data_IF_600230113590
#
_entry.id   IF_600230113590
#
_cell.length_a   1.000
_cell.length_b   1.000
_cell.length_c   1.000
_cell.angle_alpha   90.00
_cell.angle_beta   90.00
_cell.angle_gamma   90.00
#
_symmetry.space_group_name_H-M   'P 1'
#
loop_
_entity.id
_entity.type
_entity.pdbx_description
1 polymer ?
#
# COMPACT_ATOMS: atom_id res chain seq x y z
N UNK A 1 -18.26 -2.01 -23.05
CA UNK A 1 -16.99 -1.04 -23.41
C UNK A 1 -16.10 -2.00 -21.71
N UNK A 2 -14.93 -2.45 -21.85
CA UNK A 2 -13.81 -3.47 -21.56
C UNK A 2 -12.89 -2.82 -20.56
N UNK A 3 -12.90 -2.25 -19.50
CA UNK A 3 -11.76 -1.07 -19.23
C UNK A 3 -10.77 -2.06 -18.22
N UNK A 4 -9.62 -2.14 -18.15
CA UNK A 4 -8.63 -2.35 -16.68
C UNK A 4 -8.25 -1.25 -16.31
N UNK A 5 -8.65 -1.36 -14.93
CA UNK A 5 -8.26 -0.60 -13.75
C UNK A 5 -6.77 -0.73 -13.07
N UNK A 6 -6.23 -0.08 -13.10
CA UNK A 6 -4.85 -0.59 -12.16
C UNK A 6 -4.66 0.92 -11.31
N UNK A 7 -3.87 0.82 -10.37
CA UNK A 7 -3.38 1.99 -9.11
C UNK A 7 -2.15 1.56 -8.65
N UNK A 8 -1.52 2.57 -8.21
CA UNK A 8 -0.62 2.74 -7.04
C UNK A 8 0.62 1.90 -7.49
N UNK A 9 1.12 2.21 -8.59
CA UNK A 9 2.38 1.17 -9.13
C UNK A 9 3.50 1.56 -8.32
N UNK A 10 3.92 2.73 -7.93
CA UNK A 10 5.00 3.12 -6.89
C UNK A 10 6.15 2.82 -7.65
N UNK A 11 6.55 2.92 -8.91
CA UNK A 11 7.86 2.81 -9.54
C UNK A 11 8.89 3.75 -9.00
N UNK A 12 9.66 2.71 -8.39
CA UNK A 12 11.06 3.26 -7.65
C UNK A 12 10.72 3.02 -6.52
N UNK A 13 9.54 2.01 -5.73
CA UNK A 13 9.66 1.78 -4.20
C UNK A 13 10.91 1.30 -4.20
N UNK A 14 11.27 1.09 -2.99
CA UNK A 14 12.16 0.82 -1.52
C UNK A 14 11.38 -0.18 -0.82
N UNK A 15 11.82 -1.24 -0.53
CA UNK A 15 11.31 -2.34 0.79
C UNK A 15 12.20 -2.54 1.40
N UNK A 16 12.52 -1.94 2.85
CA UNK A 16 13.51 -2.36 3.57
C UNK A 16 14.84 -2.61 2.60
N UNK A 17 15.19 -1.05 2.23
CA UNK A 17 16.07 -0.98 1.50
C UNK A 17 16.55 -1.62 -0.03
N UNK A 18 15.65 -2.86 -0.07
CA UNK A 18 15.83 -3.21 -1.67
C UNK A 18 14.73 -2.96 -2.70
N UNK A 19 15.47 -2.03 -3.57
CA UNK A 19 15.15 -2.33 -4.92
C UNK A 19 13.81 -3.18 -5.47
N UNK A 20 12.65 -2.56 -5.69
CA UNK A 20 11.32 -3.27 -6.32
C UNK A 20 11.49 -3.10 -7.90
N UNK A 21 12.29 -2.53 -8.18
CA UNK A 21 12.06 -2.15 -9.96
C UNK A 21 12.04 -3.20 -10.74
N UNK A 22 12.81 -4.50 -10.63
CA UNK A 22 12.86 -5.80 -11.51
C UNK A 22 11.58 -6.40 -11.18
N UNK A 23 11.11 -6.58 -9.76
CA UNK A 23 9.85 -7.05 -9.72
C UNK A 23 8.63 -6.07 -10.16
N UNK A 24 8.50 -4.85 -10.40
CA UNK A 24 8.11 -3.87 -11.12
C UNK A 24 7.66 -4.46 -12.38
N UNK A 25 8.78 -4.29 -12.98
CA UNK A 25 8.64 -4.38 -14.61
C UNK A 25 8.39 -5.58 -14.61
N UNK A 26 8.56 -6.84 -14.31
CA UNK A 26 8.27 -8.42 -14.11
C UNK A 26 6.14 -8.21 -13.92
N UNK A 27 6.22 -7.74 -13.12
CA UNK A 27 4.10 -7.31 -13.01
C UNK A 27 4.12 -6.56 -13.92
N UNK A 28 4.70 -5.63 -14.14
CA UNK A 28 4.16 -5.03 -15.97
C UNK A 28 4.08 -5.75 -17.11
N UNK A 29 4.88 -6.43 -17.33
CA UNK A 29 5.05 -7.56 -18.50
C UNK A 29 4.01 -8.57 -18.32
N UNK A 30 3.69 -9.09 -16.84
CA UNK A 30 2.81 -10.02 -16.89
C UNK A 30 1.44 -8.99 -17.11
N UNK A 31 0.97 -7.88 -16.64
CA UNK A 31 -0.08 -7.09 -16.79
C UNK A 31 -0.30 -6.93 -18.61
N UNK A 32 0.88 -6.93 -19.29
CA UNK A 32 0.77 -6.52 -20.84
C UNK A 32 0.63 -7.76 -21.13
N UNK A 33 1.25 -9.28 -21.17
CA UNK A 33 0.51 -10.27 -21.74
C UNK A 33 -1.03 -10.34 -21.17
N UNK A 34 -1.85 -10.24 -20.10
CA UNK A 34 -3.05 -10.23 -19.90
C UNK A 34 -3.80 -9.56 -20.50
N UNK A 35 -3.34 -8.32 -21.08
CA UNK A 35 -3.85 -7.97 -22.10
C UNK A 35 -3.65 -8.12 -23.72
N UNK A 36 -2.95 -8.88 -23.85
CA UNK A 36 -2.94 -9.47 -24.79
C UNK A 36 -3.79 -11.24 -24.99
N UNK A 37 -3.93 -11.60 -23.78
CA UNK A 37 -4.92 -12.82 -23.78
C UNK A 37 -6.30 -12.13 -23.73
N UNK A 38 -6.39 -11.58 -23.17
CA UNK A 38 -7.84 -10.90 -22.56
C UNK A 38 -8.41 -9.29 -22.39
N UNK A 39 -8.72 -8.87 -24.29
CA UNK A 39 -8.43 -7.67 -24.75
C UNK A 39 -9.54 -6.78 -24.31
N UNK A 40 -8.58 -5.57 -23.49
CA UNK A 40 -9.73 -4.40 -23.42
C UNK A 40 -10.03 -2.96 -24.34
N UNK A 41 -10.79 -2.67 -24.06
CA UNK A 41 -10.87 -0.92 -24.67
C UNK A 41 -10.05 0.23 -24.34
N UNK A 42 -9.30 0.16 -23.21
CA UNK A 42 -8.67 1.09 -22.50
C UNK A 42 -8.71 0.50 -21.20
N UNK A 43 -7.41 1.47 -20.79
CA UNK A 43 -6.51 1.32 -19.38
C UNK A 43 -6.79 2.37 -18.26
N UNK A 44 -7.31 2.16 -17.53
CA UNK A 44 -7.30 3.27 -16.19
C UNK A 44 -5.97 3.01 -15.21
N UNK A 45 -5.36 3.93 -14.76
CA UNK A 45 -4.19 4.27 -14.18
C UNK A 45 -4.55 5.60 -13.22
N UNK A 46 -5.34 4.99 -11.89
CA UNK A 46 -5.68 6.07 -10.68
C UNK A 46 -4.77 6.23 -9.64
N UNK A 47 -3.55 6.98 -10.42
CA UNK A 47 -2.94 7.51 -9.61
C UNK A 47 -1.75 6.79 -8.69
N UNK A 48 -0.52 7.52 -7.81
CA UNK A 48 0.73 7.08 -7.92
C UNK A 48 1.34 6.14 -8.30
N UNK A 49 1.56 6.51 -9.75
CA UNK A 49 2.26 6.31 -10.80
C UNK A 49 3.82 5.87 -10.16
N UNK A 50 4.29 6.94 -9.60
CA UNK A 50 5.79 6.63 -8.89
C UNK A 50 5.83 7.35 -7.12
N UNK A 51 6.65 6.23 -6.52
CA UNK A 51 6.80 6.00 -5.22
C UNK A 51 7.19 7.60 -4.62
N UNK A 52 7.34 8.75 -4.80
CA UNK A 52 8.17 9.65 -4.93
C UNK A 52 8.07 10.91 -6.07
N UNK A 53 7.52 12.10 -5.20
CA UNK A 53 7.46 13.45 -6.11
C UNK A 53 9.00 13.52 -7.26
N UNK A 54 9.66 13.44 -7.01
CA UNK A 54 10.50 13.00 -7.53
C UNK A 54 12.12 11.75 -7.84
N UNK A 55 11.31 10.94 -8.60
CA UNK A 55 11.25 9.57 -8.86
C UNK A 55 13.03 9.55 -9.31
N UNK A 56 13.14 8.34 -9.36
CA UNK A 56 14.72 7.57 -10.08
C UNK A 56 14.34 7.60 -11.06
N UNK A 57 15.80 8.04 -12.27
CA UNK A 57 15.77 7.69 -13.35
C UNK A 57 15.37 6.19 -14.02
N UNK A 58 15.52 5.55 -13.33
CA UNK A 58 15.02 4.05 -13.97
C UNK A 58 13.79 4.32 -13.44
N UNK A 59 12.44 4.34 -12.70
CA UNK A 59 11.07 4.51 -12.74
C UNK A 59 10.83 5.43 -14.23
N UNK A 60 11.01 6.37 -13.94
CA UNK A 60 11.00 7.18 -15.12
C UNK A 60 10.86 6.19 -16.75
N UNK A 61 12.15 5.67 -16.68
CA UNK A 61 12.64 4.69 -17.85
C UNK A 61 11.33 3.69 -17.71
N UNK A 62 11.28 3.15 -16.57
CA UNK A 62 9.46 1.97 -16.43
C UNK A 62 8.55 2.30 -16.80
N UNK A 63 8.41 3.67 -16.84
CA UNK A 63 6.75 4.30 -16.71
C UNK A 63 6.74 4.60 -18.20
N UNK A 64 7.79 5.19 -18.40
CA UNK A 64 7.54 4.75 -20.11
C UNK A 64 7.87 3.97 -20.82
N UNK A 65 8.42 3.44 -20.59
CA UNK A 65 8.38 1.66 -21.67
C UNK A 65 7.16 0.98 -21.51
N UNK A 66 6.46 1.31 -20.09
CA UNK A 66 5.00 1.10 -20.21
C UNK A 66 4.07 1.40 -21.15
N UNK A 67 3.63 3.10 -20.44
CA UNK A 67 3.14 3.76 -21.48
C UNK A 67 3.44 3.58 -23.41
N UNK A 68 4.58 3.56 -23.46
CA UNK A 68 4.55 3.10 -25.30
C UNK A 68 4.11 1.93 -25.34
N UNK A 69 4.72 0.99 -24.51
CA UNK A 69 3.89 -0.54 -24.85
C UNK A 69 2.59 -1.02 -25.37
N UNK A 70 1.72 0.17 -23.90
CA UNK A 70 0.04 0.24 -23.94
C UNK A 70 -0.40 1.05 -25.28
N UNK A 71 0.28 2.25 -25.91
CA UNK A 71 0.68 3.22 -27.06
C UNK A 71 0.50 1.77 -28.34
N UNK A 72 1.55 1.68 -28.25
CA UNK A 72 1.71 0.00 -29.27
C UNK A 72 0.87 -0.55 -29.78
N UNK A 73 -0.51 -0.99 -28.62
CA UNK A 73 -1.18 -2.20 -28.76
C UNK A 73 -2.79 -1.25 -29.23
N UNK A 74 -1.95 0.25 -29.66
CA UNK A 74 -3.46 1.06 -29.47
C UNK A 74 -4.62 1.62 -28.70
N UNK A 75 -3.84 1.03 -27.16
CA UNK A 75 -5.17 1.01 -25.98
C UNK A 75 -5.41 2.82 -25.25
N UNK A 76 -6.33 3.35 -25.36
CA UNK A 76 -6.24 4.43 -24.53
C UNK A 76 -6.15 4.21 -23.18
N UNK A 77 -5.08 5.50 -22.86
CA UNK A 77 -4.45 5.40 -20.87
C UNK A 77 -5.32 6.91 -20.37
N UNK A 78 -5.98 6.12 -19.35
CA UNK A 78 -5.84 7.18 -18.69
C UNK A 78 -5.39 7.65 -17.45
N UNK A 79 -4.98 7.88 -16.97
CA UNK A 79 -3.79 8.27 -16.10
C UNK A 79 -4.14 9.53 -15.38
N UNK A 80 -4.09 9.58 -14.04
CA UNK A 80 -4.11 10.44 -12.95
C UNK A 80 -2.79 10.51 -12.00
N UNK A 81 -2.31 11.89 -11.64
CA UNK A 81 -1.55 11.86 -10.54
C UNK A 81 -2.47 11.29 -9.01
N UNK A 82 -1.39 10.98 -7.94
CA UNK A 82 -1.79 10.34 -6.62
C UNK A 82 -1.09 11.27 -5.71
N UNK A 83 -1.05 11.22 -4.68
CA UNK A 83 -0.89 11.57 -3.33
C UNK A 83 1.27 12.01 -3.48
N UNK A 84 1.39 10.54 -3.90
CA UNK A 84 3.02 10.46 -3.80
C UNK A 84 3.35 11.57 -5.47
N UNK A 85 2.46 11.42 -6.53
CA UNK A 85 3.14 12.09 -7.82
C UNK A 85 3.65 13.38 -7.35
N UNK A 86 4.34 14.00 -8.16
CA UNK A 86 3.92 15.66 -8.82
C UNK A 86 3.46 15.97 -9.47
N UNK A 87 1.92 16.49 -9.51
CA UNK A 87 0.86 16.50 -10.48
C UNK A 87 1.39 16.82 -11.86
N UNK A 88 2.57 18.29 -11.41
CA UNK A 88 2.95 18.96 -12.61
C UNK A 88 3.99 18.52 -13.42
N UNK A 89 4.27 17.16 -12.82
CA UNK A 89 5.59 16.62 -13.38
C UNK A 89 4.30 15.25 -14.08
N UNK A 90 3.94 14.46 -13.88
CA UNK A 90 2.79 13.52 -14.43
C UNK A 90 2.40 14.13 -15.65
N UNK A 91 1.68 15.50 -15.58
CA UNK A 91 0.98 16.60 -16.54
C UNK A 91 1.79 17.16 -17.36
N UNK A 92 2.89 16.64 -17.46
CA UNK A 92 4.56 17.24 -18.39
C UNK A 92 4.19 16.52 -19.45
N UNK A 93 4.22 17.27 -20.95
CA UNK A 93 3.35 16.97 -22.28
C UNK A 93 2.38 16.13 -22.70
N UNK A 94 1.19 16.44 -21.42
CA UNK A 94 0.18 15.78 -21.37
C UNK A 94 -0.48 16.01 -22.75
N UNK A 95 -0.66 16.88 -23.24
CA UNK A 95 -1.01 17.40 -24.18
C UNK A 95 -0.52 16.55 -26.31
N UNK A 96 0.70 16.07 -26.01
CA UNK A 96 1.65 15.33 -26.72
C UNK A 96 1.23 14.05 -26.20
N UNK A 97 0.91 13.91 -25.53
CA UNK A 97 0.42 12.87 -25.23
C UNK A 97 -1.08 11.86 -25.23
N UNK A 98 -1.88 12.93 -25.70
CA UNK A 98 -3.28 12.66 -25.77
C UNK A 98 -2.86 12.38 -27.89
N UNK A 99 -2.01 13.12 -27.82
CA UNK A 99 -1.97 12.49 -30.03
C UNK A 99 -1.60 10.68 -29.67
N UNK A 100 -0.91 10.15 -28.91
CA UNK A 100 -0.74 8.56 -28.68
C UNK A 100 -2.00 8.06 -28.06
N UNK A 101 -3.08 8.68 -27.64
CA UNK A 101 -4.34 8.14 -27.01
C UNK A 101 -3.70 8.35 -25.73
N UNK A 102 -3.14 8.70 -24.76
CA UNK A 102 -2.36 8.67 -23.38
C UNK A 102 -3.25 10.13 -22.91
N UNK A 103 -4.41 9.95 -22.14
CA UNK A 103 -4.74 11.26 -21.41
C UNK A 103 -4.26 11.11 -19.92
N UNK A 104 -3.64 12.09 -19.94
CA UNK A 104 -3.28 12.36 -18.21
C UNK A 104 -4.09 13.63 -18.16
N UNK A 105 -4.70 13.22 -16.37
CA UNK A 105 -5.04 14.50 -15.46
C UNK A 105 -4.05 15.70 -15.70
N UNK A 106 -4.52 17.17 -15.80
CA UNK A 106 -3.92 18.17 -15.45
C UNK A 106 -3.62 18.10 -14.40
N UNK A 107 -2.65 18.96 -13.72
CA UNK A 107 -2.87 19.83 -12.37
C UNK A 107 -4.40 20.68 -12.16
N UNK A 108 -4.55 20.58 -11.05
CA UNK A 108 -6.26 20.56 -10.53
C UNK A 108 -6.43 22.21 -10.44
N UNK A 109 -7.07 22.40 -11.47
CA UNK A 109 -7.53 24.09 -12.37
C UNK A 109 -9.41 24.27 -11.64
N UNK A 110 -10.00 22.70 -11.80
CA UNK A 110 -11.29 22.76 -11.54
C UNK A 110 -12.19 21.80 -11.90
N UNK A 111 -13.01 21.62 -12.81
CA UNK A 111 -14.23 20.76 -12.94
C UNK A 111 -13.40 19.85 -14.07
N UNK A 112 -12.96 18.33 -13.85
CA UNK A 112 -12.26 17.84 -15.23
C UNK A 112 -13.53 17.90 -16.13
N UNK A 113 -13.12 17.90 -17.53
CA UNK A 113 -13.87 17.59 -18.50
C UNK A 113 -13.89 16.03 -19.20
N UNK A 114 -15.14 15.81 -19.00
CA UNK A 114 -14.91 14.34 -19.94
C UNK A 114 -13.98 14.08 -20.66
N UNK A 115 -13.70 12.82 -21.20
CA UNK A 115 -12.89 12.19 -22.32
C UNK A 115 -13.70 11.15 -23.06
N UNK A 116 -14.83 11.09 -23.74
CA UNK A 116 -15.91 10.32 -24.50
C UNK A 116 -15.14 9.20 -25.19
N UNK A 117 -14.91 7.94 -24.80
CA UNK A 117 -15.25 6.99 -25.64
C UNK A 117 -16.63 6.30 -26.19
N UNK A 118 -16.87 5.67 -27.36
CA UNK A 118 -18.46 4.89 -27.65
C UNK A 118 -17.98 3.68 -27.74
N UNK A 119 -18.97 2.71 -27.95
CA UNK A 119 -19.03 1.64 -28.16
C UNK A 119 -20.51 1.24 -28.51
N UNK A 120 -20.18 0.03 -28.71
CA UNK A 120 -22.31 -0.52 -29.00
C UNK A 120 -23.82 -0.15 -28.42
N UNK A 121 -23.00 0.18 -26.97
CA UNK A 121 -24.19 0.32 -25.81
C UNK A 121 -23.94 2.14 -25.38
N UNK A 122 -23.39 2.82 -26.90
CA UNK A 122 -23.49 4.01 -26.64
C UNK A 122 -21.58 4.77 -26.12
N UNK A 123 -22.28 6.05 -25.22
CA UNK A 123 -20.75 6.58 -25.44
C UNK A 123 -20.95 6.29 -24.02
N UNK A 124 -19.02 6.60 -23.17
CA UNK A 124 -18.68 6.34 -21.82
C UNK A 124 -17.43 7.89 -21.66
N UNK A 125 -18.55 8.37 -20.88
CA UNK A 125 -17.46 9.85 -20.39
C UNK A 125 -16.58 9.26 -18.82
N UNK A 126 -15.54 9.60 -19.38
CA UNK A 126 -14.23 9.09 -18.50
C UNK A 126 -14.08 10.04 -17.76
N UNK A 127 -13.57 11.29 -16.13
CA UNK A 127 -13.58 11.55 -16.07
C UNK A 127 -12.32 11.66 -15.27
N UNK A 128 -11.41 12.57 -15.23
CA UNK A 128 -9.83 12.10 -14.76
C UNK A 128 -10.00 13.33 -13.31
N UNK A 129 -9.64 12.89 -11.71
CA UNK A 129 -9.65 13.91 -11.03
C UNK A 129 -8.22 13.40 -10.31
N UNK A 130 -7.30 14.14 -10.49
CA UNK A 130 -5.96 13.79 -9.83
C UNK A 130 -6.20 13.86 -7.91
N UNK A 131 -5.45 13.41 -7.30
CA UNK A 131 -5.42 13.56 -5.85
C UNK A 131 -5.60 15.15 -5.44
N UNK A 132 -6.73 15.63 -4.68
CA UNK A 132 -7.02 16.74 -4.08
C UNK A 132 -6.94 16.78 -2.52
N UNK A 133 -6.31 18.17 -2.26
CA UNK A 133 -6.27 18.65 -1.49
C UNK A 133 -7.28 19.75 -0.84
N UNK A 134 -7.62 20.04 0.17
CA UNK A 134 -8.39 20.86 0.64
C UNK A 134 -8.02 22.33 0.07
N UNK A 135 -6.55 22.97 0.04
CA UNK A 135 -6.00 24.03 -0.12
C UNK A 135 -5.71 24.45 -1.72
N UNK A 136 -6.27 23.29 -2.39
CA UNK A 136 -5.72 22.90 -3.69
C UNK A 136 -7.17 23.77 -4.38
N UNK A 137 -8.02 23.08 -3.67
CA UNK A 137 -9.75 23.43 -4.09
C UNK A 137 -10.22 24.65 -3.49
N UNK A 138 -9.84 25.07 -2.43
CA UNK A 138 -9.86 26.74 -1.60
C UNK A 138 -9.00 27.74 -2.65
N UNK A 139 -8.17 27.08 -3.34
CA UNK A 139 -7.41 28.24 -4.19
C UNK A 139 -8.27 28.32 -5.61
N UNK A 140 -8.99 27.45 -6.19
CA UNK A 140 -9.62 27.62 -7.23
C UNK A 140 -11.00 28.42 -7.00
N UNK A 141 -11.69 27.75 -5.92
CA UNK A 141 -13.07 28.12 -5.36
C UNK A 141 -12.87 28.89 -4.09
N UNK A 142 -12.32 30.57 -3.98
CA UNK A 142 -12.05 30.63 -2.61
C UNK A 142 -13.12 31.25 -2.11
N UNK A 143 -14.84 31.20 -2.57
CA UNK A 143 -15.55 31.53 -1.98
C UNK A 143 -16.56 30.43 -1.06
N UNK A 144 -16.24 29.09 -1.48
CA UNK A 144 -17.00 27.83 -0.86
C UNK A 144 -15.93 27.53 0.33
N UNK A 145 -16.95 27.11 1.36
CA UNK A 145 -16.44 26.72 2.45
C UNK A 145 -15.94 25.47 2.69
N UNK A 146 -14.48 25.47 2.53
CA UNK A 146 -13.54 24.19 2.24
C UNK A 146 -13.26 23.92 3.21
N UNK A 147 -13.37 23.27 4.20
CA UNK A 147 -12.25 22.82 5.22
C UNK A 147 -11.58 21.04 5.37
N UNK A 148 -12.56 20.16 4.90
CA UNK A 148 -12.00 19.01 5.33
C UNK A 148 -11.48 18.55 3.29
N UNK A 149 -11.45 17.73 3.33
CA UNK A 149 -11.08 16.55 2.12
C UNK A 149 -12.34 15.92 1.46
N UNK A 150 -13.94 15.78 2.37
CA UNK A 150 -15.10 15.99 1.84
C UNK A 150 -16.06 17.10 0.96
N UNK A 151 -15.38 17.99 1.58
CA UNK A 151 -15.62 19.21 1.49
C UNK A 151 -15.17 19.83 -0.17
N UNK A 152 -13.94 19.65 -0.10
CA UNK A 152 -12.86 19.51 -1.17
C UNK A 152 -13.71 18.67 -2.68
N UNK A 153 -13.87 17.40 -2.01
CA UNK A 153 -14.19 16.50 -2.81
C UNK A 153 -15.45 16.70 -3.42
N UNK A 154 -16.54 16.89 -2.59
CA UNK A 154 -18.13 17.10 -2.81
C UNK A 154 -17.93 18.46 -3.32
N UNK A 155 -17.40 19.40 -3.30
CA UNK A 155 -17.70 20.78 -4.49
C UNK A 155 -16.73 20.50 -5.56
N UNK A 156 -16.11 19.83 -5.87
CA UNK A 156 -15.70 19.50 -7.18
C UNK A 156 -16.96 18.68 -7.97
N UNK A 157 -17.24 17.61 -6.94
CA UNK A 157 -18.22 16.45 -7.67
C UNK A 157 -19.71 16.97 -8.00
N UNK A 158 -20.03 17.59 -7.27
CA UNK A 158 -21.23 18.33 -7.38
C UNK A 158 -21.02 19.56 -8.92
N UNK A 159 -20.37 19.97 -9.25
CA UNK A 159 -20.03 20.87 -10.07
C UNK A 159 -19.69 19.39 -11.90
N UNK A 160 -19.49 18.60 -11.36
CA UNK A 160 -19.58 17.28 -12.54
C UNK A 160 -20.77 17.19 -12.54
N UNK A 161 -21.16 17.28 -13.72
CA UNK A 161 -22.82 16.84 -13.83
C UNK A 161 -22.78 15.66 -15.18
N UNK A 162 -22.32 14.63 -14.96
CA UNK A 162 -22.45 13.85 -15.90
C UNK A 162 -23.69 13.47 -16.84
N UNK A 163 -23.93 13.19 -17.88
CA UNK A 163 -25.04 12.91 -18.99
C UNK A 163 -26.18 12.10 -18.12
N UNK A 164 -26.91 12.00 -17.76
CA UNK A 164 -27.32 11.08 -18.04
C UNK A 164 -28.00 10.03 -18.73
N UNK A 165 -27.88 10.55 -19.97
CA UNK A 165 -27.98 9.33 -20.81
C UNK A 165 -26.72 8.24 -21.67
N UNK A 166 -25.60 9.05 -21.07
CA UNK A 166 -24.28 8.23 -20.56
C UNK A 166 -23.60 7.46 -20.15
N UNK A 167 -23.04 6.64 -20.16
CA UNK A 167 -22.57 5.69 -18.91
C UNK A 167 -21.40 6.68 -18.59
N UNK A 168 -20.76 6.43 -17.14
CA UNK A 168 -19.68 7.35 -16.62
C UNK A 168 -19.16 7.07 -15.85
N UNK A 169 -17.40 7.07 -15.99
CA UNK A 169 -16.11 6.39 -14.91
C UNK A 169 -15.74 7.81 -14.21
N UNK A 170 -15.25 7.61 -12.69
CA UNK A 170 -14.62 8.66 -12.30
C UNK A 170 -13.86 7.62 -12.05
N UNK A 171 -12.30 8.39 -12.62
CA UNK A 171 -10.98 7.83 -12.41
C UNK A 171 -10.32 8.68 -10.85
N UNK A 172 -10.20 8.37 -9.40
CA UNK A 172 -9.78 8.96 -8.49
C UNK A 172 -8.89 8.62 -7.73
N UNK A 173 -7.77 9.07 -7.13
CA UNK A 173 -7.31 8.67 -5.79
C UNK A 173 -7.65 9.40 -4.29
N UNK A 174 -8.33 9.00 -3.70
CA UNK A 174 -9.00 9.43 -2.57
C UNK A 174 -8.89 8.24 -1.06
N UNK A 175 -8.88 8.65 0.22
CA UNK A 175 -9.38 7.55 0.81
C UNK A 175 -10.86 7.88 1.34
N UNK A 176 -11.34 6.64 1.13
CA UNK A 176 -13.30 7.08 1.75
C UNK A 176 -13.28 6.23 2.88
N UNK A 177 -13.97 6.95 3.13
CA UNK A 177 -14.72 5.96 4.72
C UNK A 177 -14.90 5.02 5.13
N UNK A 178 -14.49 4.36 5.20
CA UNK A 178 -15.11 2.60 5.94
C UNK A 178 -14.51 1.55 4.93
N UNK A 179 -13.41 2.07 4.18
CA UNK A 179 -12.10 1.46 3.79
C UNK A 179 -11.11 1.02 4.44
N UNK A 180 -10.29 -0.25 4.62
CA UNK A 180 -9.39 -0.82 5.25
C UNK A 180 -7.97 -0.37 4.96
N UNK A 181 -7.37 0.50 5.49
CA UNK A 181 -5.61 0.84 5.48
C UNK A 181 -4.81 -0.63 5.40
N UNK A 182 -3.88 -0.68 5.58
CA UNK A 182 -2.38 -1.18 5.67
C UNK A 182 -1.47 -0.25 6.07
N UNK A 183 -0.57 -0.62 7.12
CA UNK A 183 0.77 0.16 7.17
C UNK A 183 1.50 0.59 6.12
N UNK A 184 1.50 0.41 4.88
CA UNK A 184 2.03 0.91 3.95
C UNK A 184 1.68 2.48 3.38
N UNK A 185 0.17 2.80 4.18
CA UNK A 185 -0.63 3.83 3.83
C UNK A 185 -0.39 4.89 4.92
N UNK A 186 -0.06 6.02 4.65
CA UNK A 186 0.08 6.63 5.63
C UNK A 186 -1.16 7.84 5.48
N UNK A 187 -2.44 7.27 6.41
CA UNK A 187 -3.65 7.45 6.72
C UNK A 187 -3.26 9.11 7.94
N UNK A 188 -3.77 10.02 7.47
CA UNK A 188 -3.52 11.47 8.76
C UNK A 188 -3.83 11.20 9.83
N UNK A 189 -3.42 11.77 10.99
CA UNK A 189 -3.53 11.78 11.96
C UNK A 189 -5.42 11.75 12.44
N UNK A 190 -6.19 10.97 13.09
CA UNK A 190 -7.51 11.22 13.44
C UNK A 190 -8.36 11.02 12.39
N UNK A 191 -7.85 10.45 11.15
CA UNK A 191 -9.07 10.20 9.76
C UNK A 191 -9.33 11.86 9.26
N UNK A 192 -8.54 12.50 9.04
CA UNK A 192 -9.61 13.88 8.28
C UNK A 192 -9.06 14.12 6.81
N UNK A 193 -8.49 12.83 6.29
CA UNK A 193 -8.33 13.15 4.68
C UNK A 193 -9.41 11.79 3.81
N UNK A 194 -10.11 10.87 4.74
CA UNK A 194 -11.48 10.38 4.43
C UNK A 194 -12.49 11.39 4.01
N UNK A 195 -12.96 11.06 3.27
CA UNK A 195 -14.05 11.60 2.23
C UNK A 195 -15.34 10.34 2.47
N UNK A 196 -16.16 10.96 2.02
CA UNK A 196 -17.79 9.92 2.30
C UNK A 196 -17.95 9.87 0.92
N UNK A 197 -17.95 8.26 1.17
CA UNK A 197 -18.71 7.40 -0.14
C UNK A 197 -19.91 7.51 -1.12
N UNK A 198 -20.96 8.49 -0.42
CA UNK A 198 -21.74 9.19 -0.84
C UNK A 198 -21.46 9.97 -2.23
N UNK A 199 -20.45 10.49 -2.32
CA UNK A 199 -20.08 11.47 -2.96
C UNK A 199 -19.89 11.12 -4.51
N UNK A 200 -19.90 10.08 -4.27
CA UNK A 200 -19.94 8.98 -5.84
C UNK A 200 -20.99 8.57 -6.35
N UNK A 201 -21.80 8.27 -5.56
CA UNK A 201 -23.14 8.03 -6.46
C UNK A 201 -23.77 8.86 -7.51
N UNK A 202 -23.35 9.91 -8.27
CA UNK A 202 -23.44 10.15 -9.89
C UNK A 202 -22.84 9.55 -10.84
N UNK A 203 -21.62 8.17 -10.43
CA UNK A 203 -21.00 7.56 -11.21
C UNK A 203 -21.46 5.85 -11.45
N UNK A 204 -21.53 5.34 -12.41
CA UNK A 204 -21.64 3.81 -12.66
C UNK A 204 -20.50 3.20 -12.31
N UNK A 205 -19.42 3.82 -12.67
CA UNK A 205 -18.42 3.38 -12.16
C UNK A 205 -16.80 4.39 -11.58
N UNK A 206 -16.27 4.24 -10.31
CA UNK A 206 -15.23 4.85 -9.43
C UNK A 206 -14.30 3.87 -9.79
N UNK A 207 -13.29 4.11 -10.35
CA UNK A 207 -11.74 3.50 -10.31
C UNK A 207 -10.98 4.16 -9.14
N UNK A 208 -10.45 4.03 -7.98
CA UNK A 208 -10.20 4.47 -6.75
C UNK A 208 -8.46 4.02 -6.66
N UNK A 209 -7.52 4.85 -6.80
CA UNK A 209 -6.30 4.75 -6.02
C UNK A 209 -6.27 4.91 -4.69
N UNK A 210 -5.15 4.44 -4.30
CA UNK A 210 -4.33 5.36 -2.86
C UNK A 210 -4.43 3.88 -2.02
N UNK A 211 -5.47 3.07 -1.93
CA UNK A 211 -5.26 2.16 -0.77
C UNK A 211 -4.96 0.82 -1.62
N UNK A 212 -3.79 0.20 -1.15
CA UNK A 212 -3.10 -1.05 -1.64
C UNK A 212 -3.65 -2.24 -1.66
N UNK A 213 -4.69 -2.62 -0.45
CA UNK A 213 -5.51 -3.89 -1.04
C UNK A 213 -6.60 -3.43 -1.97
N UNK A 214 -6.82 -4.28 -2.24
CA UNK A 214 -8.23 -4.74 -3.92
C UNK A 214 -9.32 -4.64 -2.83
N UNK A 215 -10.43 -3.78 -2.51
CA UNK A 215 -11.85 -3.67 -2.01
C UNK A 215 -13.32 -2.76 -2.55
N UNK A 216 -13.87 -3.11 -2.22
CA UNK A 216 -14.92 -2.13 -2.57
C UNK A 216 -15.20 -1.37 -1.15
N UNK A 217 -16.00 -0.12 -1.19
CA UNK A 217 -16.60 0.93 -0.56
C UNK A 217 -18.44 0.96 -0.98
N UNK A 218 -18.73 0.92 0.01
CA UNK A 218 -20.49 1.05 -0.01
C UNK A 218 -20.64 -0.26 -1.21
N UNK A 219 -21.06 -0.04 -2.36
CA UNK A 219 -21.13 -0.60 -3.64
C UNK A 219 -20.36 -1.15 -4.52
N UNK A 220 -20.21 -2.31 -5.24
CA UNK A 220 -19.28 -2.79 -5.88
C UNK A 220 -18.76 -2.21 -7.03
N UNK A 221 -19.39 -0.76 -7.49
CA UNK A 221 -18.51 -0.38 -8.93
C UNK A 221 -17.96 0.86 -8.20
N UNK A 222 -17.78 1.35 -6.85
CA UNK A 222 -16.66 2.04 -6.20
C UNK A 222 -15.53 1.04 -5.85
N UNK A 223 -14.57 1.29 -6.25
CA UNK A 223 -13.46 0.22 -5.99
C UNK A 223 -12.09 0.71 -5.85
N UNK A 224 -11.38 0.14 -5.09
CA UNK A 224 -10.03 -0.15 -5.06
C UNK A 224 -9.47 -1.22 -5.80
N UNK A 225 -8.61 -0.71 -7.14
CA UNK A 225 -8.18 -2.64 -7.32
C UNK A 225 -6.92 -2.65 -6.82
N UNK A 226 -6.27 -1.76 -5.59
CA UNK A 226 -4.94 -1.77 -4.53
C UNK A 226 -3.41 -2.15 -5.74
N UNK A 227 -2.69 -1.95 -5.37
CA UNK A 227 -0.92 -1.68 -5.77
C UNK A 227 -1.05 -3.51 -6.27
N UNK A 228 -0.01 -3.30 -7.64
CA UNK A 228 0.36 -4.88 -8.31
C UNK A 228 1.61 -5.79 -7.52
N UNK A 229 1.86 -5.33 -6.36
CA UNK A 229 2.81 -5.75 -5.95
C UNK A 229 2.31 -5.65 -4.20
N UNK A 230 3.02 -6.42 -3.65
CA UNK A 230 3.07 -6.15 -2.46
C UNK A 230 3.92 -5.10 -2.00
N UNK A 231 3.93 -3.87 -0.63
CA UNK A 231 4.56 -3.02 -0.69
C UNK A 231 5.27 -3.02 0.89
N UNK A 232 4.71 -3.92 1.74
CA UNK A 232 4.70 -4.15 3.11
C UNK A 232 4.32 -5.60 3.90
N UNK A 233 4.84 -5.86 4.98
CA UNK A 233 4.86 -6.90 5.46
C UNK A 233 3.77 -7.35 5.90
N UNK A 234 2.64 -5.85 5.99
CA UNK A 234 1.11 -5.91 6.39
C UNK A 234 0.42 -6.44 5.38
N UNK A 235 0.91 -6.71 4.08
CA UNK A 235 -0.13 -6.78 2.99
C UNK A 235 0.48 -8.38 2.62
N UNK A 236 1.34 -9.29 3.53
CA UNK A 236 2.05 -10.53 3.02
C UNK A 236 1.08 -11.43 2.84
N UNK A 237 -0.61 -11.33 3.44
CA UNK A 237 -1.57 -11.84 3.11
C UNK A 237 -2.70 -11.86 2.18
N UNK A 238 -2.15 -10.82 1.19
CA UNK A 238 -3.33 -10.04 0.13
C UNK A 238 -2.67 -10.93 -0.88
N UNK A 239 -3.77 -10.98 -1.76
CA UNK A 239 -3.70 -11.73 -3.15
C UNK A 239 -4.02 -10.44 -4.20
N UNK A 240 -2.87 -9.71 -5.21
CA UNK A 240 -2.64 -8.72 -5.32
C UNK A 240 -3.03 -8.80 -7.08
N UNK A 241 -4.25 -8.23 -7.68
CA UNK A 241 -4.88 -8.18 -9.11
C UNK A 241 -5.26 -7.45 -9.74
N UNK A 242 -5.45 -7.25 -10.94
CA UNK A 242 -5.96 -6.24 -11.96
C UNK A 242 -7.26 -6.60 -11.50
N UNK A 243 -7.90 -5.17 -11.70
CA UNK A 243 -9.17 -5.30 -12.18
C UNK A 243 -10.07 -4.88 -13.56
N UNK A 244 -10.63 -6.12 -13.87
CA UNK A 244 -11.53 -6.08 -15.19
C UNK A 244 -12.64 -5.83 -14.86
N UNK A 245 -13.13 -4.37 -15.40
CA UNK A 245 -14.31 -3.78 -15.33
C UNK A 245 -15.02 -4.10 -16.98
N UNK A 246 -16.64 -4.40 -16.73
CA UNK A 246 -17.19 -4.37 -17.79
C UNK A 246 -18.31 -3.70 -17.75
N UNK A 247 -18.71 -2.69 -18.67
CA UNK A 247 -20.13 -1.56 -18.85
C UNK A 247 -20.58 -2.28 -19.92
N UNK A 248 -21.64 -2.30 -19.77
CA UNK A 248 -22.70 -2.87 -21.02
C UNK A 248 -23.83 -1.92 -20.82
N UNK A 249 -24.93 -2.11 -21.44
CA UNK A 249 -26.11 -0.87 -20.91
C UNK A 249 -25.73 0.32 -19.67
N UNK A 250 -26.39 1.70 -19.79
CA UNK A 250 -26.61 1.94 -18.68
C UNK A 250 -26.77 1.45 -17.15
N UNK A 251 -26.24 1.40 -15.96
CA UNK A 251 -25.93 0.50 -14.94
C UNK A 251 -25.71 -1.03 -14.97
N UNK A 252 -25.51 -1.79 -16.34
CA UNK A 252 -24.76 -2.92 -16.06
C UNK A 252 -23.43 -2.76 -15.71
N UNK A 253 -23.17 -3.20 -14.99
CA UNK A 253 -21.39 -3.28 -14.50
C UNK A 253 -21.37 -4.26 -14.20
N UNK A 254 -20.27 -5.18 -14.65
CA UNK A 254 -19.67 -6.45 -14.58
C UNK A 254 -18.24 -6.52 -13.57
N UNK A 255 -17.27 -6.83 -12.41
CA UNK A 255 -16.00 -6.67 -12.19
C UNK A 255 -15.47 -8.01 -11.76
N UNK A 256 -14.58 -8.09 -12.51
CA UNK A 256 -13.73 -9.55 -12.49
C UNK A 256 -12.14 -8.82 -12.20
N UNK A 257 -11.64 -9.62 -10.91
CA UNK A 257 -10.42 -9.58 -10.72
C UNK A 257 -9.32 -10.62 -11.47
N UNK A 258 -8.29 -10.04 -11.72
CA UNK A 258 -7.54 -10.88 -12.83
C UNK A 258 -6.35 -10.62 -11.66
N UNK A 259 -6.17 -12.26 -11.29
CA UNK A 259 -5.09 -12.36 -10.66
C UNK A 259 -3.46 -11.61 -10.96
N UNK A 260 -2.50 -11.50 -9.72
CA UNK A 260 -1.27 -11.22 -10.43
C UNK A 260 -0.61 -12.04 -9.37
N UNK A 261 0.70 -12.27 -9.96
CA UNK A 261 1.33 -13.49 -9.71
C UNK A 261 2.74 -12.26 -9.88
N UNK A 262 3.46 -12.03 -8.46
CA UNK A 262 4.76 -11.75 -7.96
C UNK A 262 5.80 -12.82 -8.65
N UNK A 263 7.22 -12.16 -8.94
CA UNK A 263 8.52 -12.56 -9.53
C UNK A 263 8.54 -13.24 -7.90
N UNK A 264 8.89 -12.34 -7.12
CA UNK A 264 9.33 -12.75 -5.36
C UNK A 264 8.16 -12.29 -4.64
N UNK A 265 8.15 -13.05 -3.99
CA UNK A 265 6.61 -12.77 -3.35
C UNK A 265 6.98 -11.98 -1.70
N UNK A 266 6.53 -11.27 -1.42
CA UNK A 266 6.72 -11.18 0.03
C UNK A 266 5.61 -11.30 1.16
N UNK A 267 7.15 -12.11 1.98
CA UNK A 267 6.14 -13.66 3.16
C UNK A 267 6.50 -13.58 4.56
N UNK A 268 5.78 -13.47 5.73
CA UNK A 268 6.45 -13.63 6.63
C UNK A 268 6.39 -15.27 6.99
N UNK A 269 8.04 -15.27 8.16
CA UNK A 269 8.42 -16.43 8.55
C UNK A 269 8.70 -16.62 9.71
N UNK A 270 8.38 -17.78 10.48
CA UNK A 270 8.45 -17.66 11.88
C UNK A 270 8.84 -18.92 12.05
N UNK A 271 10.19 -19.15 13.45
CA UNK A 271 10.37 -20.54 13.63
C UNK A 271 11.98 -20.07 14.71
N UNK A 272 12.64 -21.62 14.64
CA UNK A 272 13.35 -21.41 15.94
C UNK A 272 14.89 -21.38 14.33
N UNK A 273 15.77 -20.74 14.85
CA UNK A 273 17.44 -21.00 13.77
C UNK A 273 17.29 -22.16 13.22
N UNK A 274 17.52 -22.86 13.83
CA UNK A 274 17.61 -24.36 13.97
C UNK A 274 16.52 -25.23 12.74
N UNK A 275 15.30 -24.65 13.22
CA UNK A 275 14.30 -24.93 12.17
C UNK A 275 14.33 -24.53 10.49
N UNK A 276 14.88 -23.05 10.53
CA UNK A 276 14.91 -23.01 10.02
C UNK A 276 16.03 -22.62 8.68
N UNK A 277 17.40 -23.54 9.46
CA UNK A 277 17.90 -23.66 8.73
C UNK A 277 18.53 -25.50 8.47
N UNK A 278 17.06 -26.29 8.72
CA UNK A 278 17.28 -26.88 8.50
C UNK A 278 16.72 -27.90 6.97
N UNK A 279 17.59 -28.08 6.00
CA UNK A 279 17.54 -28.02 4.71
C UNK A 279 16.09 -28.87 4.20
N UNK A 280 15.74 -29.70 4.73
CA UNK A 280 14.51 -30.36 4.69
C UNK A 280 13.03 -29.11 4.56
N UNK A 281 13.33 -28.54 5.44
CA UNK A 281 12.36 -27.27 5.26
C UNK A 281 12.19 -26.29 4.33
N UNK A 282 13.52 -26.05 3.51
CA UNK A 282 13.35 -24.98 2.79
C UNK A 282 13.77 -25.09 1.53
N UNK A 283 14.19 -27.02 1.20
CA UNK A 283 14.74 -27.11 -0.50
C UNK A 283 13.62 -26.97 -0.94
N UNK A 284 12.56 -27.13 -1.09
CA UNK A 284 10.86 -26.80 -1.58
C UNK A 284 10.54 -26.00 -1.54
N UNK A 285 11.10 -24.81 -1.13
CA UNK A 285 10.21 -23.28 -0.99
C UNK A 285 10.68 -22.33 -1.51
N UNK A 286 10.15 -21.19 -1.79
CA UNK A 286 10.91 -20.45 -2.72
C UNK A 286 11.51 -19.67 -1.80
N UNK A 287 12.74 -19.81 -1.58
CA UNK A 287 13.95 -19.54 -0.80
C UNK A 287 14.25 -17.58 -1.28
N UNK A 288 14.07 -17.27 -2.46
CA UNK A 288 14.31 -15.97 -3.12
C UNK A 288 13.38 -15.13 -2.85
N UNK A 289 12.44 -15.61 -2.39
CA UNK A 289 11.18 -14.42 -1.83
C UNK A 289 11.86 -13.66 -0.65
N UNK A 290 11.29 -12.34 -0.87
CA UNK A 290 10.88 -11.20 0.15
C UNK A 290 10.63 -11.41 1.57
N UNK A 291 11.46 -11.91 2.26
CA UNK A 291 11.26 -12.68 3.72
C UNK A 291 11.29 -11.64 4.74
N UNK A 292 10.51 -11.81 5.90
CA UNK A 292 10.48 -11.29 6.97
C UNK A 292 10.83 -12.28 8.03
N UNK A 293 11.38 -11.96 9.02
CA UNK A 293 11.91 -13.77 9.38
C UNK A 293 11.80 -13.30 11.02
N UNK A 294 10.72 -13.97 11.82
CA UNK A 294 10.85 -13.81 13.16
C UNK A 294 11.41 -15.18 14.21
N UNK A 295 12.71 -15.46 14.66
CA UNK A 295 12.88 -16.16 15.58
C UNK A 295 12.37 -16.39 16.61
N UNK A 296 12.58 -17.42 17.03
CA UNK A 296 11.45 -18.02 18.10
C UNK A 296 12.64 -18.44 18.90
N UNK A 297 13.90 -18.52 18.86
CA UNK A 297 15.15 -18.73 20.04
C UNK A 297 14.84 -17.78 21.08
N UNK A 298 14.92 -18.56 22.69
CA UNK A 298 15.14 -17.91 23.58
C UNK A 298 16.59 -17.01 23.64
N UNK A 299 17.66 -17.24 23.08
CA UNK A 299 18.84 -16.46 22.87
C UNK A 299 18.90 -15.83 21.86
N UNK A 300 19.60 -14.85 21.42
CA UNK A 300 19.83 -14.12 20.47
C UNK A 300 21.16 -15.09 19.60
N UNK A 301 21.12 -15.38 18.43
CA UNK A 301 21.40 -16.48 17.76
C UNK A 301 23.11 -15.06 17.27
N UNK A 302 24.13 -15.43 17.12
CA UNK A 302 24.92 -14.49 16.82
C UNK A 302 25.16 -14.45 15.52
N UNK A 303 24.74 -13.49 14.94
CA UNK A 303 25.36 -12.99 13.03
C UNK A 303 24.25 -13.69 12.42
N UNK A 304 22.78 -13.88 13.14
CA UNK A 304 22.21 -14.85 12.38
C UNK A 304 21.35 -13.83 10.89
N UNK A 305 21.42 -12.48 11.09
CA UNK A 305 21.09 -12.21 9.52
C UNK A 305 21.91 -12.62 8.65
N UNK A 306 23.05 -12.44 8.87
CA UNK A 306 24.10 -13.24 7.96
C UNK A 306 24.35 -14.46 7.05
N UNK A 307 23.70 -14.94 8.30
CA UNK A 307 24.00 -16.66 7.88
C UNK A 307 22.69 -16.96 7.48
N UNK A 308 21.42 -16.44 8.03
CA UNK A 308 20.22 -16.83 7.09
C UNK A 308 20.23 -16.58 6.16
N UNK A 309 20.92 -15.20 5.50
CA UNK A 309 20.76 -14.79 4.75
C UNK A 309 21.73 -16.06 3.16
N UNK A 310 22.54 -16.33 3.69
CA UNK A 310 22.83 -17.80 3.19
C UNK A 310 21.98 -18.34 2.04
N UNK A 311 20.92 -18.88 2.98
CA UNK A 311 19.65 -19.21 2.60
C UNK A 311 18.39 -18.75 2.18
N UNK A 312 18.42 -17.45 2.75
CA UNK A 312 17.26 -16.66 2.38
C UNK A 312 17.85 -15.48 1.46
N UNK A 313 18.49 -14.99 0.23
CA UNK A 313 19.43 -13.95 -0.21
C UNK A 313 18.33 -12.64 0.65
N UNK A 314 17.19 -13.14 -0.16
CA UNK A 314 16.35 -11.76 -0.21
C UNK A 314 15.81 -11.41 1.11
N UNK A 315 16.14 -11.93 2.42
CA UNK A 315 15.87 -11.52 3.93
C UNK A 315 15.74 -9.67 4.21
N UNK A 316 15.18 -9.45 4.06
CA UNK A 316 14.38 -7.99 4.44
C UNK A 316 14.60 -7.65 5.79
N UNK A 317 14.13 -8.48 6.49
CA UNK A 317 13.92 -7.83 7.91
C UNK A 317 13.73 -9.07 9.08
N UNK A 318 14.60 -9.30 10.36
CA UNK A 318 14.80 -10.36 10.84
C UNK A 318 14.47 -9.57 12.59
N UNK A 319 13.24 -10.18 13.36
CA UNK A 319 12.91 -10.09 14.31
C UNK A 319 12.68 -11.05 15.29
N UNK A 320 12.82 -11.19 16.59
CA UNK A 320 13.06 -11.95 17.61
C UNK A 320 11.37 -11.90 18.32
N UNK A 321 10.81 -13.21 18.97
CA UNK A 321 9.81 -13.55 19.53
C UNK A 321 9.98 -14.40 20.75
N UNK A 322 10.66 -13.39 21.22
CA UNK A 322 11.08 -13.97 22.85
C UNK A 322 10.82 -13.49 23.96
N UNK A 323 11.13 -13.83 25.50
CA UNK A 323 10.58 -13.14 27.03
C UNK A 323 11.47 -11.80 26.48
N UNK A 324 12.10 -11.29 26.08
CA UNK A 324 12.77 -10.17 26.05
C UNK A 324 11.83 -8.93 25.29
N UNK A 325 11.55 -9.51 24.48
CA UNK A 325 11.19 -8.54 23.19
C UNK A 325 9.63 -8.56 23.96
N UNK A 326 8.97 -9.63 23.99
CA UNK A 326 7.34 -9.83 24.57
C UNK A 326 7.18 -8.65 25.73
N UNK A 327 8.45 -8.47 26.88
CA UNK A 327 8.37 -7.44 27.99
C UNK A 327 8.69 -6.87 27.31
N UNK A 328 9.35 -5.92 26.71
CA UNK A 328 9.80 -4.57 26.49
C UNK A 328 8.34 -4.02 25.39
N UNK A 329 7.73 -4.99 24.96
CA UNK A 329 6.07 -4.28 24.32
C UNK A 329 5.07 -4.26 25.39
N UNK A 330 5.35 -5.20 26.40
CA UNK A 330 4.77 -4.80 27.76
C UNK A 330 4.76 -3.41 28.00
N UNK A 331 5.80 -3.03 28.50
CA UNK A 331 6.74 -1.83 29.14
C UNK A 331 6.26 -0.40 28.38
N UNK A 332 6.26 -0.88 27.07
CA UNK A 332 5.05 0.28 26.22
C UNK A 332 3.90 0.63 26.89
N UNK A 333 3.09 -0.29 27.17
CA UNK A 333 1.84 -0.17 27.29
C UNK A 333 1.48 0.24 28.65
N UNK A 334 0.47 1.46 28.91
CA UNK A 334 0.67 2.31 30.67
C UNK A 334 0.41 1.62 31.61
N UNK A 335 1.47 1.83 32.74
CA UNK A 335 2.09 0.91 33.04
C UNK A 335 0.95 0.90 34.41
N UNK A 336 0.25 -0.34 34.64
CA UNK A 336 -0.47 -0.33 35.91
C UNK A 336 0.60 -0.94 37.19
N UNK A 337 0.66 0.65 37.92
CA UNK A 337 1.88 0.42 39.16
C UNK A 337 1.22 -0.82 40.21
N UNK A 338 1.72 -1.66 40.13
CA UNK A 338 2.36 -2.82 40.99
C UNK A 338 2.96 -2.53 41.93
N UNK A 339 2.91 -2.27 43.04
CA UNK A 339 3.81 -2.34 43.99
C UNK A 339 4.63 -3.32 44.59
N UNK A 340 5.56 -3.96 43.24
CA UNK A 340 6.77 -4.50 44.24
C UNK A 340 8.19 -4.44 44.60
N UNK A 341 8.12 -5.33 45.17
CA UNK A 341 9.69 -5.48 46.18
C UNK A 341 10.74 -4.95 44.97
N UNK A 342 11.85 -4.77 45.70
CA UNK A 342 13.13 -4.57 45.01
C UNK A 342 13.87 -5.55 44.53
N UNK A 343 13.54 -6.89 44.99
CA UNK A 343 13.82 -8.16 44.57
C UNK A 343 13.09 -8.41 43.31
N UNK A 344 11.62 -8.62 42.91
CA UNK A 344 11.14 -8.96 42.50
C UNK A 344 10.89 -7.82 41.22
N UNK A 345 11.31 -6.48 41.20
CA UNK A 345 12.04 -5.66 40.34
C UNK A 345 13.40 -6.03 39.53
N UNK A 346 14.48 -6.43 40.68
CA UNK A 346 15.28 -7.03 40.24
C UNK A 346 15.53 -8.45 39.06
N UNK A 347 14.40 -8.87 39.51
CA UNK A 347 14.31 -10.54 38.98
C UNK A 347 13.91 -10.75 37.67
N UNK A 348 12.67 -9.24 37.77
CA UNK A 348 12.14 -9.32 35.94
C UNK A 348 13.42 -8.47 35.55
N UNK A 349 13.92 -7.23 35.85
CA UNK A 349 14.68 -6.83 34.67
C UNK A 349 16.20 -7.81 34.50
N UNK A 350 16.71 -8.67 35.31
CA UNK A 350 17.32 -10.23 35.12
C UNK A 350 16.72 -10.68 34.23
N UNK A 351 15.13 -11.24 34.45
CA UNK A 351 14.41 -11.96 33.40
C UNK A 351 14.59 -11.45 32.13
N UNK A 352 14.13 -10.23 31.70
CA UNK A 352 14.37 -9.27 30.96
C UNK A 352 15.94 -9.12 30.11
N UNK A 353 16.52 -9.34 30.89
CA UNK A 353 17.91 -9.13 30.51
C UNK A 353 18.53 -10.80 29.54
N UNK A 354 18.14 -11.62 30.32
CA UNK A 354 18.93 -13.38 30.22
C UNK A 354 17.89 -13.92 29.31
N UNK A 355 17.01 -13.65 29.34
CA UNK A 355 15.64 -14.63 28.67
C UNK A 355 15.34 -15.69 29.26
N UNK A 356 15.54 -15.58 31.09
CA UNK A 356 15.43 -17.16 31.77
C UNK A 356 15.53 -16.38 32.95
N UNK A 357 14.96 -16.96 33.99
CA UNK A 357 14.54 -16.19 35.61
C UNK A 357 15.88 -16.64 36.06
N UNK A 358 15.96 -16.05 36.96
CA UNK A 358 16.92 -16.07 38.19
C UNK A 358 16.63 -17.76 38.59
N UNK A 359 18.31 -18.41 38.85
CA UNK A 359 18.73 -19.93 39.93
C UNK A 359 17.95 -19.34 41.14
N UNK A 360 17.50 -20.30 41.74
CA UNK A 360 17.33 -20.00 42.62
C UNK A 360 18.93 -19.69 43.75
N UNK A 361 19.88 -19.87 43.72
CA UNK A 361 20.96 -19.37 44.27
C UNK A 361 21.02 -17.76 44.06
N UNK A 362 20.67 -17.50 42.75
CA UNK A 362 21.45 -16.14 42.39
C UNK A 362 19.62 -15.38 42.96
N UNK A 363 18.90 -15.77 43.28
CA UNK A 363 18.19 -15.21 44.17
C UNK A 363 18.40 -14.88 45.08
N UNK A 364 18.91 -16.09 45.94
CA UNK A 364 19.22 -16.08 47.57
C UNK A 364 20.27 -14.82 47.65
N UNK A 365 20.92 -14.91 46.52
CA UNK A 365 22.46 -14.21 46.53
C UNK A 365 21.82 -12.63 46.61
N UNK A 366 21.08 -12.00 45.41
CA UNK A 366 20.61 -10.68 45.41
C UNK A 366 19.78 -10.55 46.91
N UNK A 367 18.62 -11.37 46.80
CA UNK A 367 18.15 -10.96 48.10
C UNK A 367 19.00 -10.86 49.39
N UNK A 368 19.89 -11.62 49.72
CA UNK A 368 21.57 -11.22 50.66
C UNK A 368 21.36 -9.58 51.04
N UNK A 369 22.36 -9.84 49.34
CA UNK A 369 22.75 -8.55 49.15
C UNK A 369 21.71 -7.22 49.08
N UNK A 370 20.41 -7.17 48.85
CA UNK A 370 19.66 -5.94 48.77
C UNK A 370 19.43 -5.67 50.74
N UNK A 371 19.48 -6.95 51.48
CA UNK A 371 19.13 -6.69 53.34
C UNK A 371 20.37 -6.22 53.69
N UNK A 372 21.68 -6.64 52.91
CA UNK A 372 22.82 -5.90 53.68
C UNK A 372 23.00 -4.60 53.09
N UNK A 373 22.50 -3.99 51.74
CA UNK A 373 23.21 -2.52 51.50
C UNK A 373 21.70 -1.99 52.61
N UNK A 374 20.68 -2.54 52.66
CA UNK A 374 19.47 -1.55 53.48
C UNK A 374 19.96 -1.83 55.36
N UNK A 375 20.83 -2.57 55.31
CA UNK A 375 20.96 -2.01 56.42
C UNK A 375 22.24 -1.59 57.55
N UNK A 376 23.03 -0.95 55.90
CA UNK A 376 24.11 -0.01 56.22
C UNK A 376 23.57 1.47 56.05
N UNK A 377 21.83 1.84 55.49
CA UNK A 377 21.37 3.13 55.24
C UNK A 377 20.97 3.10 56.60
N UNK A 378 20.69 2.50 57.18
CA UNK A 378 20.26 2.94 58.64
C UNK A 378 20.89 3.02 59.99
N UNK A 379 22.15 3.15 59.39
CA UNK A 379 23.09 3.61 60.96
C UNK A 379 23.58 5.08 60.49
#
# INVERSE_FOLDING_TARGET
MRLLHLSDLHLGKRVCEFSMLDDQRYILEQILSLLDSSPVDAVLLAGDLYDKPVPPAEAVRLLDWFLTALSARRLPVFAISGNHDSAERIAFGSHLLAGSRVYVSPVFDGVPAPITLTDDFGPVDIYLLPFLKPAMVRHVYPDEPIETYSDALGCVLRRCTPDPAHRSVLVAHQFVAGAAACESEEPSVGGLDCVDGALFDGFDYVALGHLHSPQKVGRDTVRYCGTPLKYSFSEARQHKSATLVELGAKGDVRITTLPLTPRHDLREVRGSYMELTDRRRYADTAVDDYLHITLTDQQDVPDALARLRVIYPNLMRLDYDNLRTRTQNDLDAPARTEQKTPLEHFAAFYELQNNQPMTSQQTAFCQQLIETLWKEEDV
#
